data_IF_698591081897
#
_entry.id   IF_698591081897
#
_cell.length_a   1.000
_cell.length_b   1.000
_cell.length_c   1.000
_cell.angle_alpha   90.00
_cell.angle_beta   90.00
_cell.angle_gamma   90.00
#
_symmetry.space_group_name_H-M   'P 1'
#
loop_
_entity.id
_entity.type
_entity.pdbx_description
1 polymer ?
#
# COMPACT_ATOMS: atom_id res chain seq x y z
N UNK A 1 -35.98 -50.20 10.87
CA UNK A 1 -35.04 -49.03 11.10
C UNK A 1 -34.29 -48.67 10.16
N UNK A 2 -34.75 -47.26 10.16
CA UNK A 2 -34.59 -46.42 9.42
C UNK A 2 -33.36 -45.57 9.05
N UNK A 3 -32.73 -45.77 7.91
CA UNK A 3 -31.26 -45.26 8.10
C UNK A 3 -31.49 -43.42 7.27
N UNK A 4 -31.46 -42.68 8.04
CA UNK A 4 -31.40 -41.18 7.32
C UNK A 4 -29.93 -40.91 7.34
N UNK A 5 -29.48 -40.78 5.49
CA UNK A 5 -28.57 -40.42 5.27
C UNK A 5 -28.83 -38.98 4.80
N UNK A 6 -27.87 -38.42 5.85
CA UNK A 6 -27.83 -36.87 5.72
C UNK A 6 -26.76 -36.92 4.13
N UNK A 7 -27.80 -36.30 3.04
CA UNK A 7 -27.15 -35.50 2.16
C UNK A 7 -26.92 -34.13 2.67
N UNK A 8 -25.80 -34.23 2.54
CA UNK A 8 -25.07 -33.18 2.49
C UNK A 8 -25.00 -32.23 1.46
N UNK A 9 -26.29 -31.06 1.02
CA UNK A 9 -26.44 -30.30 0.14
C UNK A 9 -24.87 -29.62 -0.42
N UNK A 10 -24.63 -29.77 -1.30
CA UNK A 10 -23.57 -28.63 -2.19
C UNK A 10 -23.30 -27.84 -1.78
N UNK A 11 -22.59 -26.85 -0.78
CA UNK A 11 -22.56 -25.89 -0.86
C UNK A 11 -22.39 -24.70 -1.82
N UNK A 12 -22.79 -24.23 -2.80
CA UNK A 12 -23.30 -23.76 -3.54
C UNK A 12 -22.51 -22.65 -3.73
N UNK A 13 -21.15 -22.81 -4.47
CA UNK A 13 -20.84 -21.29 -4.28
C UNK A 13 -20.76 -20.17 -5.12
N UNK A 14 -20.99 -19.29 -5.07
CA UNK A 14 -21.72 -18.20 -5.84
C UNK A 14 -21.17 -17.68 -7.01
N UNK A 15 -21.72 -17.85 -8.42
CA UNK A 15 -21.08 -17.46 -9.23
C UNK A 15 -20.20 -16.21 -9.07
N UNK A 16 -18.83 -16.09 -9.87
CA UNK A 16 -17.91 -14.91 -9.95
C UNK A 16 -18.96 -13.84 -9.96
N UNK A 17 -19.35 -13.71 -11.17
CA UNK A 17 -20.28 -12.91 -11.47
C UNK A 17 -21.39 -12.33 -9.83
N UNK A 18 -21.63 -12.66 -9.62
CA UNK A 18 -22.70 -12.40 -8.10
C UNK A 18 -21.60 -11.85 -7.40
N UNK A 19 -20.20 -12.34 -6.89
CA UNK A 19 -19.04 -12.04 -6.24
C UNK A 19 -18.80 -10.85 -6.35
N UNK A 20 -18.77 -10.83 -7.65
CA UNK A 20 -17.87 -8.90 -8.64
C UNK A 20 -19.02 -8.54 -8.33
N UNK A 21 -20.67 -8.60 -8.61
CA UNK A 21 -21.48 -7.45 -8.47
C UNK A 21 -21.66 -6.82 -6.58
N UNK A 22 -21.64 -8.27 -6.00
CA UNK A 22 -21.46 -7.81 -4.64
C UNK A 22 -20.33 -6.76 -3.65
N UNK A 23 -18.94 -7.11 -4.30
CA UNK A 23 -17.62 -6.54 -4.10
C UNK A 23 -18.10 -4.62 -4.97
N UNK A 24 -18.91 -5.12 -6.04
CA UNK A 24 -18.85 -3.79 -6.62
C UNK A 24 -19.91 -2.88 -5.93
N UNK A 25 -21.10 -3.43 -5.56
CA UNK A 25 -21.56 -2.46 -4.76
C UNK A 25 -21.17 -1.88 -3.45
N UNK A 26 -20.49 -2.89 -1.80
CA UNK A 26 -19.36 -2.23 -1.23
C UNK A 26 -18.82 -1.27 -1.65
N UNK A 27 -17.89 -1.36 -2.86
CA UNK A 27 -17.06 -0.75 -3.08
C UNK A 27 -17.22 0.80 -3.60
N UNK A 28 -18.51 0.95 -4.38
CA UNK A 28 -19.35 1.97 -5.06
C UNK A 28 -19.97 3.02 -3.69
N UNK A 29 -20.20 2.40 -2.82
CA UNK A 29 -21.00 2.79 -1.95
C UNK A 29 -20.13 3.94 -1.47
N UNK A 30 -18.86 2.84 -1.08
CA UNK A 30 -17.61 3.21 -0.39
C UNK A 30 -16.78 4.68 -0.89
N UNK A 31 -16.91 4.72 -2.44
CA UNK A 31 -16.55 5.75 -3.07
C UNK A 31 -17.41 6.99 -2.90
N UNK A 32 -18.70 6.84 -2.77
CA UNK A 32 -19.73 7.85 -2.91
C UNK A 32 -19.44 8.63 -1.41
N UNK A 33 -19.09 8.11 -0.47
CA UNK A 33 -18.89 8.38 0.94
C UNK A 33 -17.45 9.33 0.99
N UNK A 34 -16.27 8.70 -0.09
CA UNK A 34 -15.09 8.85 -0.09
C UNK A 34 -14.85 10.33 -0.89
N UNK A 35 -16.02 10.60 -1.44
CA UNK A 35 -16.11 11.41 -2.98
C UNK A 35 -16.59 12.99 -2.21
N UNK A 36 -18.19 12.70 -1.02
CA UNK A 36 -18.74 13.56 -0.08
C UNK A 36 -17.61 13.97 0.85
N UNK A 37 -16.69 13.42 1.55
CA UNK A 37 -15.39 13.51 2.46
C UNK A 37 -14.54 14.69 1.11
N UNK A 38 -14.27 14.07 0.36
CA UNK A 38 -13.20 14.90 -0.28
C UNK A 38 -13.88 15.96 -0.96
N UNK A 39 -14.79 16.00 -1.83
CA UNK A 39 -15.64 17.39 -1.82
C UNK A 39 -16.10 18.42 -0.22
N UNK A 40 -16.14 17.95 0.84
CA UNK A 40 -16.19 18.65 1.94
C UNK A 40 -15.26 19.15 2.71
N UNK A 41 -13.96 18.24 2.08
CA UNK A 41 -12.22 19.14 2.35
C UNK A 41 -11.94 19.74 1.33
N UNK A 42 -12.58 19.53 -0.21
CA UNK A 42 -12.08 20.83 -0.72
C UNK A 42 -12.69 22.45 -0.60
N UNK A 43 -14.29 22.35 -0.14
CA UNK A 43 -14.59 23.65 0.62
C UNK A 43 -14.36 23.87 2.21
N UNK A 44 -13.57 22.83 2.40
CA UNK A 44 -13.00 23.76 3.91
C UNK A 44 -11.93 23.98 3.53
N UNK A 45 -10.86 24.29 2.33
CA UNK A 45 -9.73 24.23 2.17
C UNK A 45 -9.51 26.00 2.41
N UNK A 46 -8.83 26.72 2.54
CA UNK A 46 -8.59 28.24 3.03
C UNK A 46 -7.49 28.67 2.02
N UNK A 47 -7.00 30.07 1.96
CA UNK A 47 -5.66 30.26 1.69
C UNK A 47 -4.49 29.68 1.85
N UNK A 48 -4.26 29.08 3.07
CA UNK A 48 -3.43 28.63 3.79
C UNK A 48 -3.22 27.31 3.15
N UNK A 49 -4.02 26.16 2.57
CA UNK A 49 -4.26 24.68 2.47
C UNK A 49 -3.38 24.92 1.56
N UNK A 50 -2.54 24.31 0.95
CA UNK A 50 -1.96 24.22 -0.52
C UNK A 50 -3.01 23.63 -1.70
N UNK A 51 -3.88 23.18 -1.21
CA UNK A 51 -5.45 23.25 -2.03
C UNK A 51 -5.68 24.37 -2.60
N UNK A 52 -5.55 25.26 -2.28
CA UNK A 52 -6.50 26.82 -1.95
C UNK A 52 -7.84 27.22 -1.88
N UNK A 53 -8.18 28.71 -1.68
CA UNK A 53 -9.52 28.90 -1.08
C UNK A 53 -10.12 28.63 -2.29
N UNK A 54 -9.78 28.29 -3.47
CA UNK A 54 -11.19 27.92 -4.44
C UNK A 54 -10.72 26.30 -5.18
N UNK A 55 -10.28 25.36 -4.26
CA UNK A 55 -10.36 24.13 -4.37
C UNK A 55 -11.72 23.43 -4.86
N UNK A 56 -11.55 22.53 -5.84
CA UNK A 56 -12.17 21.47 -6.65
C UNK A 56 -11.97 20.40 -6.17
N UNK A 57 -13.31 19.38 -6.21
CA UNK A 57 -12.80 17.84 -6.42
C UNK A 57 -11.65 17.66 -7.04
N UNK A 58 -11.80 17.94 -8.33
CA UNK A 58 -10.90 17.86 -8.92
C UNK A 58 -9.15 17.74 -8.80
N UNK A 59 -9.12 18.64 -8.04
CA UNK A 59 -7.63 19.26 -7.51
C UNK A 59 -7.12 17.88 -6.65
N UNK A 60 -7.88 17.76 -6.14
CA UNK A 60 -7.32 16.49 -4.50
C UNK A 60 -7.34 15.43 -5.33
N UNK A 61 -6.99 14.72 -7.17
CA UNK A 61 -6.23 14.03 -7.42
C UNK A 61 -4.99 14.28 -8.07
N UNK A 62 -4.65 15.66 -7.86
CA UNK A 62 -3.23 15.78 -8.58
C UNK A 62 -2.72 16.67 -7.23
N UNK A 63 -3.16 16.78 -6.01
CA UNK A 63 -2.55 17.34 -5.16
C UNK A 63 -1.17 16.64 -4.62
N UNK A 64 -0.25 17.49 -4.16
CA UNK A 64 1.00 16.50 -3.29
C UNK A 64 1.50 15.29 -4.57
N UNK A 65 1.96 13.89 -4.33
CA UNK A 65 2.81 13.09 -5.37
C UNK A 65 1.58 12.93 -6.38
N UNK A 66 0.65 13.25 -6.73
CA UNK A 66 -0.47 13.70 -7.99
C UNK A 66 0.30 14.48 -8.61
N UNK A 67 1.01 15.57 -8.52
CA UNK A 67 2.04 16.31 -9.06
C UNK A 67 2.79 15.91 -10.09
N UNK A 68 3.85 15.13 -8.98
CA UNK A 68 4.79 14.25 -9.31
C UNK A 68 4.57 13.16 -10.52
N UNK A 69 4.02 12.47 -10.11
CA UNK A 69 3.06 11.74 -11.63
C UNK A 69 2.34 12.15 -12.88
N UNK A 70 2.04 12.98 -12.39
CA UNK A 70 2.13 14.24 -13.73
C UNK A 70 3.15 14.61 -14.36
N UNK A 71 4.21 14.92 -13.68
CA UNK A 71 5.42 15.88 -14.19
C UNK A 71 5.97 14.47 -14.85
N UNK A 72 5.90 13.40 -14.25
CA UNK A 72 6.44 12.05 -15.11
C UNK A 72 6.02 11.56 -16.51
N UNK A 73 4.87 11.38 -16.14
CA UNK A 73 3.35 11.35 -17.45
C UNK A 73 3.96 12.36 -18.55
N UNK A 74 4.28 13.74 -18.48
CA UNK A 74 4.22 14.50 -19.45
C UNK A 74 5.94 15.03 -19.82
N UNK A 75 6.82 15.34 -18.82
CA UNK A 75 8.24 15.67 -18.72
C UNK A 75 9.20 14.30 -18.99
N UNK A 76 8.80 13.00 -18.42
CA UNK A 76 9.90 12.10 -18.31
C UNK A 76 10.58 12.38 -16.98
N UNK A 77 11.78 11.81 -17.07
CA UNK A 77 12.38 11.58 -16.39
C UNK A 77 14.19 12.34 -16.50
N UNK A 78 14.24 13.45 -16.07
CA UNK A 78 15.54 14.42 -15.92
C UNK A 78 16.69 13.34 -16.40
N UNK A 79 17.76 13.83 -17.39
CA UNK A 79 18.85 13.22 -17.47
C UNK A 79 20.02 14.14 -16.90
N UNK A 80 19.85 14.97 -16.25
CA UNK A 80 20.18 15.67 -15.19
C UNK A 80 20.06 16.20 -14.55
N UNK A 81 20.59 15.60 -13.21
CA UNK A 81 19.22 15.56 -11.95
C UNK A 81 19.25 17.25 -11.58
N UNK A 82 18.40 18.23 -10.96
CA UNK A 82 18.23 19.40 -10.72
C UNK A 82 18.83 19.70 -9.31
N UNK A 83 19.39 20.81 -9.36
CA UNK A 83 19.93 21.23 -8.14
C UNK A 83 19.05 22.38 -7.52
N UNK A 84 19.10 22.42 -6.16
CA UNK A 84 18.87 23.54 -5.32
C UNK A 84 19.58 24.86 -5.26
N UNK A 85 19.40 26.26 -5.02
CA UNK A 85 20.12 27.21 -4.51
C UNK A 85 21.51 27.14 -3.80
N UNK A 86 21.76 26.01 -3.42
CA UNK A 86 23.00 25.58 -2.41
C UNK A 86 23.92 24.11 -3.00
N UNK A 87 23.27 24.39 -4.22
CA UNK A 87 24.38 23.48 -5.47
C UNK A 87 24.03 21.80 -5.16
N UNK A 88 22.79 21.83 -4.29
CA UNK A 88 22.59 20.21 -3.69
C UNK A 88 21.12 19.39 -4.49
N UNK A 89 21.57 18.14 -5.02
CA UNK A 89 20.54 17.43 -5.64
C UNK A 89 19.39 18.41 -5.30
N UNK A 90 17.92 18.80 -5.87
CA UNK A 90 16.76 18.93 -5.55
C UNK A 90 15.85 17.55 -5.52
N UNK A 91 14.88 17.76 -5.22
CA UNK A 91 13.23 16.78 -5.22
C UNK A 91 13.42 16.37 -6.75
N UNK A 92 12.85 15.44 -6.92
CA UNK A 92 13.19 15.42 -8.40
C UNK A 92 12.13 13.92 -8.87
N UNK A 93 11.76 13.75 -10.25
CA UNK A 93 11.19 12.55 -10.34
C UNK A 93 11.42 11.09 -10.24
N UNK A 94 12.93 10.73 -10.45
CA UNK A 94 13.01 9.77 -9.96
C UNK A 94 12.65 9.05 -8.80
N UNK A 95 12.28 9.37 -7.72
CA UNK A 95 11.51 9.12 -7.02
C UNK A 95 10.13 8.68 -6.70
N UNK A 96 9.44 8.42 -7.92
CA UNK A 96 8.51 7.93 -8.67
C UNK A 96 8.81 6.75 -10.02
N UNK A 97 8.07 5.82 -9.59
CA UNK A 97 7.82 4.27 -10.76
C UNK A 97 7.15 5.12 -11.76
N UNK A 98 7.54 4.41 -12.97
CA UNK A 98 6.75 4.37 -14.23
C UNK A 98 5.62 4.27 -14.39
N UNK A 99 5.07 3.07 -14.31
CA UNK A 99 3.63 2.15 -14.97
C UNK A 99 2.53 2.93 -14.45
N UNK A 100 2.79 3.88 -13.25
CA UNK A 100 1.26 4.68 -12.85
C UNK A 100 1.03 5.91 -13.38
N UNK A 101 2.32 6.79 -13.80
CA UNK A 101 1.94 7.96 -14.20
C UNK A 101 1.19 7.79 -15.84
N UNK A 102 2.47 6.79 -16.67
CA UNK A 102 1.99 6.59 -18.01
C UNK A 102 0.88 5.92 -18.09
N UNK A 103 0.39 4.79 -17.35
CA UNK A 103 -0.79 4.45 -17.83
C UNK A 103 -2.21 5.30 -17.42
N UNK A 104 -2.00 5.82 -16.54
CA UNK A 104 -2.54 7.38 -16.69
C UNK A 104 -3.14 8.14 -17.72
N UNK A 105 -1.82 8.31 -18.54
CA UNK A 105 -1.27 9.15 -19.20
C UNK A 105 -2.64 8.65 -20.35
N UNK A 106 -1.92 7.00 -21.01
CA UNK A 106 -2.54 6.31 -22.26
C UNK A 106 -4.29 6.22 -21.47
N UNK A 107 -5.01 6.04 -20.21
CA UNK A 107 -6.55 6.32 -20.17
C UNK A 107 -6.43 7.22 -20.16
N UNK A 108 -5.75 8.46 -19.97
CA UNK A 108 -6.84 10.02 -20.28
C UNK A 108 -6.81 10.76 -21.70
N UNK A 109 -6.11 9.53 -22.70
CA UNK A 109 -6.24 9.94 -23.96
C UNK A 109 -7.63 10.33 -24.29
N UNK A 110 -8.80 9.31 -24.10
CA UNK A 110 -9.77 9.98 -25.02
C UNK A 110 -10.77 10.85 -24.02
N UNK A 111 -9.74 11.38 -22.77
CA UNK A 111 -10.72 12.77 -22.19
C UNK A 111 -10.09 13.78 -22.33
N UNK A 112 -8.45 13.53 -22.63
CA UNK A 112 -7.41 14.88 -22.84
C UNK A 112 -6.92 15.64 -21.07
N UNK A 113 -7.34 14.88 -20.29
CA UNK A 113 -6.96 15.56 -18.98
C UNK A 113 -6.06 14.20 -18.32
N UNK A 114 -5.22 14.16 -18.17
CA UNK A 114 -4.44 13.37 -17.18
C UNK A 114 -4.88 13.26 -15.86
N UNK A 115 -5.35 13.77 -15.03
CA UNK A 115 -6.10 13.92 -13.71
C UNK A 115 -7.30 12.92 -13.99
N UNK A 116 -8.12 13.02 -14.91
CA UNK A 116 -9.12 11.46 -15.45
C UNK A 116 -8.61 10.02 -15.50
N UNK A 117 -7.42 10.52 -16.36
CA UNK A 117 -7.24 8.61 -16.44
C UNK A 117 -6.61 8.35 -14.91
N UNK A 118 -5.81 9.18 -14.27
CA UNK A 118 -5.27 8.75 -13.18
C UNK A 118 -6.32 8.49 -11.81
N UNK A 119 -7.17 9.34 -11.96
CA UNK A 119 -8.86 8.68 -11.62
C UNK A 119 -9.73 7.30 -11.46
N UNK A 120 -9.35 7.43 -12.96
CA UNK A 120 -10.05 5.78 -13.86
C UNK A 120 -9.11 4.89 -13.19
N UNK A 121 -7.79 5.13 -13.73
CA UNK A 121 -6.74 4.03 -12.72
C UNK A 121 -6.80 3.68 -11.29
N UNK A 122 -7.10 4.65 -10.54
CA UNK A 122 -7.29 4.19 -9.19
C UNK A 122 -8.22 3.87 -8.56
N UNK A 123 -9.91 4.04 -9.56
CA UNK A 123 -10.47 3.49 -9.17
C UNK A 123 -10.73 2.18 -9.86
N UNK A 124 -10.78 1.55 -10.66
CA UNK A 124 -10.64 0.61 -11.22
C UNK A 124 -9.73 -0.24 -10.57
N UNK A 125 -8.26 0.03 -10.29
CA UNK A 125 -7.19 -0.62 -9.69
C UNK A 125 -7.87 -1.27 -7.95
N UNK A 126 -8.54 -0.07 -7.62
CA UNK A 126 -9.11 -0.07 -6.55
C UNK A 126 -10.25 -1.41 -5.90
N UNK A 127 -10.91 -1.05 -7.42
CA UNK A 127 -11.87 -1.93 -7.23
C UNK A 127 -11.37 -3.64 -7.05
N UNK A 128 -10.26 -3.79 -8.39
CA UNK A 128 -9.61 -5.06 -8.67
C UNK A 128 -8.94 -5.32 -7.33
N UNK A 129 -8.49 -4.38 -6.73
CA UNK A 129 -7.59 -5.40 -5.38
C UNK A 129 -8.91 -5.37 -4.41
N UNK A 130 -10.24 -5.10 -4.33
CA UNK A 130 -10.99 -5.37 -3.38
C UNK A 130 -11.24 -6.73 -3.90
N UNK A 131 -11.76 -6.78 -5.32
CA UNK A 131 -11.99 -8.22 -5.89
C UNK A 131 -10.90 -9.32 -5.22
N UNK A 132 -9.68 -9.20 -5.58
CA UNK A 132 -8.77 -9.88 -5.27
C UNK A 132 -8.26 -10.37 -3.17
N UNK A 133 -8.54 -8.53 -3.16
CA UNK A 133 -8.99 -9.56 -1.25
C UNK A 133 -9.74 -9.99 -1.17
N UNK A 134 -10.85 -10.13 -1.65
CA UNK A 134 -11.76 -11.24 -1.47
C UNK A 134 -11.86 -12.53 -1.74
N UNK A 135 -11.25 -12.52 -2.93
CA UNK A 135 -10.68 -13.99 -3.19
C UNK A 135 -9.60 -14.60 -2.60
N UNK A 136 -8.40 -13.73 -2.49
CA UNK A 136 -7.76 -14.11 -1.17
C UNK A 136 -8.20 -14.40 0.46
N UNK A 137 -9.29 -13.81 0.68
CA UNK A 137 -9.62 -13.78 2.42
C UNK A 137 -10.96 -15.00 2.49
N UNK A 138 -11.22 -15.11 1.24
CA UNK A 138 -12.37 -16.61 1.07
C UNK A 138 -11.32 -17.70 1.07
N UNK A 139 -10.36 -17.71 0.55
CA UNK A 139 -10.48 -19.57 0.73
C UNK A 139 -9.61 -19.70 2.57
N UNK A 140 -9.93 -18.62 3.29
CA UNK A 140 -9.82 -18.96 4.91
C UNK A 140 -10.81 -18.82 5.59
N UNK A 141 -11.55 -17.61 5.32
CA UNK A 141 -12.68 -16.97 5.89
C UNK A 141 -14.17 -17.38 5.48
N UNK A 142 -15.53 -17.01 5.65
CA UNK A 142 -16.83 -17.04 5.72
C UNK A 142 -17.10 -16.20 4.92
N UNK A 143 -17.93 -15.90 3.61
CA UNK A 143 -18.66 -15.40 2.61
C UNK A 143 -18.78 -13.72 4.00
N UNK A 144 -19.28 -14.04 5.11
CA UNK A 144 -19.47 -12.49 5.69
C UNK A 144 -18.66 -11.65 6.09
N UNK A 145 -17.63 -13.01 6.82
CA UNK A 145 -16.81 -12.15 7.25
C UNK A 145 -15.54 -11.89 6.33
N UNK A 146 -15.73 -12.56 5.01
CA UNK A 146 -14.68 -11.67 4.17
C UNK A 146 -15.87 -10.15 3.42
N UNK A 147 -16.79 -10.28 3.45
CA UNK A 147 -17.39 -8.93 2.40
C UNK A 147 -17.56 -7.75 3.19
N UNK A 148 -17.33 -8.38 5.05
CA UNK A 148 -16.92 -7.11 5.95
C UNK A 148 -15.45 -6.87 5.80
N UNK A 149 -14.75 -7.62 5.59
CA UNK A 149 -13.24 -7.16 5.30
C UNK A 149 -13.09 -6.28 4.11
N UNK A 150 -13.48 -6.65 3.24
CA UNK A 150 -13.74 -5.73 2.36
C UNK A 150 -14.54 -4.53 2.33
N UNK A 151 -15.66 -5.12 2.72
CA UNK A 151 -15.93 -3.16 3.32
C UNK A 151 -15.33 -2.34 4.17
N UNK A 152 -14.49 -2.43 4.95
CA UNK A 152 -13.04 -2.09 6.37
C UNK A 152 -12.02 -1.61 5.10
N UNK A 153 -11.78 -2.41 4.06
CA UNK A 153 -10.41 -2.14 3.15
C UNK A 153 -11.29 -0.94 2.57
N UNK A 154 -12.31 -1.16 1.75
CA UNK A 154 -12.64 0.05 1.01
C UNK A 154 -13.37 1.12 1.67
N UNK A 155 -13.33 1.45 2.95
CA UNK A 155 -13.92 2.49 3.82
C UNK A 155 -13.39 2.47 4.81
N UNK A 156 -11.73 2.24 4.83
CA UNK A 156 -10.64 2.28 5.50
C UNK A 156 -10.12 3.76 6.13
N UNK A 157 -9.15 4.12 6.68
CA UNK A 157 -8.92 5.11 7.10
C UNK A 157 -8.10 6.13 5.79
N UNK A 158 -7.80 5.41 5.16
CA UNK A 158 -6.78 6.14 3.63
C UNK A 158 -7.54 5.62 2.31
N UNK A 159 -9.03 5.41 2.25
CA UNK A 159 -9.44 4.98 1.26
C UNK A 159 -9.95 5.90 0.19
N UNK A 160 -9.29 7.00 0.26
CA UNK A 160 -9.05 8.77 -0.33
C UNK A 160 -7.91 7.93 -1.32
N UNK A 161 -7.00 7.03 -1.09
CA UNK A 161 -6.04 6.55 -2.01
C UNK A 161 -6.81 6.31 -3.30
N UNK A 162 -7.93 5.73 -3.33
CA UNK A 162 -8.24 4.76 -4.37
C UNK A 162 -9.35 6.51 -5.58
N UNK A 163 -8.85 7.59 -4.75
CA UNK A 163 -9.60 8.22 -5.91
C UNK A 163 -8.28 9.11 -6.38
N UNK A 164 -7.66 9.71 -5.36
CA UNK A 164 -6.38 10.56 -5.91
C UNK A 164 -5.30 9.73 -6.80
N UNK A 165 -4.92 10.47 -7.81
CA UNK A 165 -3.82 10.00 -8.57
C UNK A 165 -2.29 9.75 -8.73
N UNK A 166 -2.50 8.46 -7.53
CA UNK A 166 -1.30 7.53 -6.58
C UNK A 166 -0.80 6.30 -6.77
N UNK A 167 -0.17 5.76 -6.87
CA UNK A 167 0.82 4.68 -7.21
C UNK A 167 0.04 3.37 -6.24
N UNK A 168 -0.43 3.60 -5.31
CA UNK A 168 -0.99 3.05 -4.33
C UNK A 168 -2.27 1.85 -4.49
N UNK A 169 -3.05 2.35 -5.47
CA UNK A 169 -4.50 1.70 -5.50
C UNK A 169 -3.83 0.49 -6.61
N UNK A 170 -3.03 0.96 -7.69
CA UNK A 170 -2.23 -0.06 -8.64
C UNK A 170 -1.74 -1.11 -8.01
N UNK A 171 -0.53 -0.46 -7.11
CA UNK A 171 0.48 -1.78 -6.70
C UNK A 171 -1.08 -2.52 -5.53
N UNK A 172 -1.62 -2.19 -5.10
CA UNK A 172 -1.94 -2.82 -4.25
C UNK A 172 -2.77 -4.17 -4.78
N UNK A 173 -3.66 -3.78 -6.29
CA UNK A 173 -4.17 -4.52 -6.83
C UNK A 173 -3.04 -5.39 -7.63
N UNK A 174 -2.14 -5.37 -7.93
CA UNK A 174 -0.84 -6.47 -8.12
C UNK A 174 -0.37 -7.00 -6.96
N UNK A 175 -0.19 -6.48 -6.33
CA UNK A 175 0.23 -7.27 -4.49
C UNK A 175 -0.96 -8.28 -4.09
N UNK A 176 -1.72 -7.47 -3.95
CA UNK A 176 -3.00 -8.60 -3.99
C UNK A 176 -3.49 -9.90 -4.57
N UNK A 177 -3.03 -9.69 -6.23
CA UNK A 177 -3.31 -10.40 -7.17
C UNK A 177 -2.33 -11.57 -6.99
N UNK A 178 -0.63 -11.27 -6.70
CA UNK A 178 0.54 -12.00 -6.54
C UNK A 178 0.66 -12.89 -5.08
N UNK A 179 -0.46 -12.11 -4.13
CA UNK A 179 -0.49 -12.88 -2.78
C UNK A 179 -1.92 -14.28 -2.90
N UNK A 180 -2.70 -14.00 -3.89
CA UNK A 180 -3.34 -15.01 -4.38
C UNK A 180 -3.16 -15.82 -5.21
N UNK A 181 -1.99 -15.49 -5.78
CA UNK A 181 -0.95 -16.32 -6.92
C UNK A 181 -0.11 -17.72 -6.22
N UNK A 182 0.44 -16.73 -4.79
CA UNK A 182 1.46 -17.61 -4.12
C UNK A 182 0.23 -18.54 -3.27
N UNK A 183 -0.90 -18.37 -2.92
CA UNK A 183 -1.56 -18.69 -2.01
C UNK A 183 -2.33 -20.52 -2.63
N UNK A 184 -2.73 -19.54 -3.68
CA UNK A 184 -3.22 -21.06 -5.10
C UNK A 184 -2.21 -21.83 -5.82
N UNK A 185 -0.80 -21.46 -5.10
CA UNK A 185 0.39 -22.35 -5.82
C UNK A 185 -0.12 -22.31 -7.35
N UNK A 186 -0.31 -21.14 -7.92
CA UNK A 186 0.11 -20.27 -9.14
C UNK A 186 1.06 -19.64 -9.73
N UNK A 187 2.47 -19.94 -9.17
CA UNK A 187 3.62 -19.64 -9.15
C UNK A 187 3.77 -18.67 -10.27
N UNK A 188 3.23 -19.74 -11.89
CA UNK A 188 4.05 -18.77 -13.12
C UNK A 188 3.31 -16.86 -13.31
N UNK A 189 2.28 -16.89 -12.31
CA UNK A 189 2.01 -15.46 -12.44
C UNK A 189 2.43 -13.94 -12.01
N UNK A 190 3.61 -14.53 -11.15
CA UNK A 190 4.34 -14.09 -10.38
C UNK A 190 4.96 -13.50 -11.06
N UNK A 191 6.06 -13.91 -12.40
CA UNK A 191 6.74 -13.52 -13.59
C UNK A 191 6.48 -12.07 -13.90
N UNK A 192 4.78 -12.29 -14.19
CA UNK A 192 4.62 -10.67 -15.11
C UNK A 192 4.12 -9.94 -13.45
N UNK A 193 3.86 -10.67 -12.05
CA UNK A 193 3.29 -9.32 -11.36
C UNK A 193 4.17 -8.57 -10.54
N UNK A 194 5.39 -9.32 -10.43
CA UNK A 194 6.47 -8.90 -9.76
C UNK A 194 7.47 -7.46 -10.44
N UNK A 195 7.75 -7.59 -11.83
CA UNK A 195 8.15 -6.35 -12.15
C UNK A 195 6.62 -5.64 -12.88
N UNK A 196 5.57 -5.95 -12.58
CA UNK A 196 4.15 -4.57 -12.46
C UNK A 196 4.62 -4.33 -11.10
N UNK A 197 4.59 -4.76 -10.01
CA UNK A 197 5.14 -4.07 -8.75
C UNK A 197 5.94 -3.53 -8.57
N UNK A 198 7.24 -3.87 -9.03
CA UNK A 198 8.65 -3.31 -9.00
C UNK A 198 8.32 -1.92 -9.54
N UNK A 199 8.09 -2.19 -10.81
CA UNK A 199 7.77 -0.83 -11.65
C UNK A 199 6.84 0.05 -11.71
N UNK A 200 5.74 -0.11 -10.36
CA UNK A 200 4.40 1.11 -9.74
C UNK A 200 4.71 1.35 -8.47
N UNK A 201 5.48 0.48 -7.21
CA UNK A 201 5.98 1.83 -6.77
C UNK A 201 6.90 0.69 -5.66
N UNK A 202 7.76 1.56 -4.62
CA UNK A 202 8.81 1.32 -4.21
C UNK A 202 8.31 -0.22 -2.93
N UNK A 203 9.04 -1.35 -2.71
CA UNK A 203 8.80 -1.91 -1.96
C UNK A 203 8.46 -3.61 -2.35
N UNK A 204 8.80 -3.93 -3.44
CA UNK A 204 8.96 -5.25 -4.15
C UNK A 204 10.23 -6.45 -3.27
N UNK A 205 11.07 -5.57 -2.60
CA UNK A 205 11.93 -6.11 -2.07
C UNK A 205 11.56 -7.01 -0.71
N UNK A 206 10.68 -6.23 -0.10
CA UNK A 206 9.74 -6.91 0.61
C UNK A 206 9.09 -8.23 0.55
N UNK A 207 8.65 -8.41 -1.19
CA UNK A 207 8.20 -9.55 -1.27
C UNK A 207 9.02 -10.37 -2.00
N UNK A 208 10.40 -10.13 -2.06
CA UNK A 208 11.64 -10.99 -2.31
C UNK A 208 11.50 -12.11 -0.64
N UNK A 209 11.58 -10.87 0.78
CA UNK A 209 11.70 -11.58 1.81
C UNK A 209 10.48 -12.37 2.23
N UNK A 210 9.78 -11.94 1.90
CA UNK A 210 7.73 -13.02 2.02
C UNK A 210 8.48 -14.14 1.42
N UNK A 211 8.80 -14.29 -0.11
CA UNK A 211 8.87 -15.72 -0.69
C UNK A 211 10.15 -16.04 -0.46
N UNK A 212 10.89 -15.65 0.27
CA UNK A 212 12.02 -16.03 0.76
C UNK A 212 11.65 -16.97 2.30
N UNK A 213 11.16 -16.76 3.31
CA UNK A 213 10.56 -17.01 4.41
C UNK A 213 9.41 -18.06 4.23
N UNK A 214 8.22 -17.61 3.04
CA UNK A 214 7.19 -18.78 2.83
C UNK A 214 8.25 -20.02 2.43
N UNK A 215 9.27 -20.07 1.52
CA UNK A 215 9.59 -21.30 1.09
C UNK A 215 10.69 -21.54 2.38
N UNK A 216 11.14 -21.38 2.61
CA UNK A 216 11.71 -21.80 4.43
C UNK A 216 10.41 -22.62 5.22
N UNK A 217 9.72 -21.75 5.20
CA UNK A 217 8.31 -22.06 5.88
C UNK A 217 8.07 -23.39 5.37
N UNK A 218 7.64 -23.90 3.73
CA UNK A 218 7.20 -24.86 3.01
C UNK A 218 8.12 -25.41 3.71
N UNK A 219 9.60 -25.67 3.62
CA UNK A 219 10.52 -26.70 3.65
C UNK A 219 10.58 -27.11 4.83
N UNK A 220 10.21 -26.19 5.89
CA UNK A 220 10.42 -27.04 7.47
C UNK A 220 8.99 -27.73 7.31
N UNK A 221 7.74 -27.32 6.83
CA UNK A 221 6.70 -28.21 6.99
C UNK A 221 6.20 -29.06 5.85
N UNK A 222 7.36 -29.21 4.91
CA UNK A 222 7.10 -30.08 4.14
C UNK A 222 6.91 -31.56 3.94
N UNK A 223 7.14 -32.30 5.62
CA UNK A 223 6.11 -33.69 5.55
C UNK A 223 4.55 -33.43 6.07
N UNK A 224 4.06 -32.09 5.83
CA UNK A 224 2.50 -32.27 6.47
C UNK A 224 2.04 -31.88 4.74
N UNK A 225 2.75 -30.63 4.16
CA UNK A 225 2.25 -30.27 2.94
C UNK A 225 3.54 -30.82 2.04
N UNK A 226 3.25 -31.71 1.16
CA UNK A 226 4.61 -31.70 0.26
C UNK A 226 4.85 -30.65 -0.94
N UNK A 227 6.21 -30.56 -0.88
CA UNK A 227 6.94 -29.23 -1.57
C UNK A 227 7.39 -30.01 -2.62
N UNK A 228 6.91 -29.98 -4.17
CA UNK A 228 7.45 -30.51 -4.82
C UNK A 228 8.58 -29.43 -5.71
N UNK A 229 9.26 -30.15 -6.29
CA UNK A 229 10.93 -29.38 -7.34
C UNK A 229 10.40 -27.91 -8.38
N UNK A 230 9.32 -28.39 -8.78
CA UNK A 230 8.79 -27.14 -9.50
C UNK A 230 8.64 -25.83 -8.75
N UNK A 231 7.77 -25.95 -7.47
CA UNK A 231 7.17 -25.32 -6.60
C UNK A 231 8.81 -24.24 -5.90
N UNK A 232 9.94 -25.31 -5.59
CA UNK A 232 11.01 -24.36 -4.92
C UNK A 232 11.44 -23.87 -6.00
N UNK A 233 11.62 -24.09 -7.61
CA UNK A 233 12.26 -23.44 -8.25
C UNK A 233 11.36 -22.22 -8.81
N UNK A 234 10.27 -22.30 -8.86
CA UNK A 234 9.34 -21.10 -8.67
C UNK A 234 9.49 -19.97 -7.66
N UNK A 235 9.47 -20.31 -6.23
CA UNK A 235 9.57 -19.72 -5.40
C UNK A 235 11.13 -19.14 -5.52
N UNK A 236 11.94 -19.79 -5.49
CA UNK A 236 13.44 -19.03 -5.55
C UNK A 236 13.51 -18.66 -6.84
N UNK A 237 13.01 -18.86 -8.12
CA UNK A 237 13.03 -17.79 -9.47
C UNK A 237 12.39 -16.58 -9.31
N UNK A 238 10.83 -16.56 -8.87
CA UNK A 238 10.47 -15.84 -8.15
C UNK A 238 11.00 -14.32 -7.00
N UNK A 239 11.52 -14.65 -6.21
CA UNK A 239 12.26 -14.49 -4.93
C UNK A 239 13.66 -13.53 -5.47
N UNK A 240 14.15 -14.09 -6.47
CA UNK A 240 15.73 -13.35 -7.26
C UNK A 240 14.86 -12.65 -8.44
N UNK A 241 14.17 -12.63 -8.89
CA UNK A 241 13.49 -12.18 -9.72
C UNK A 241 13.00 -10.62 -8.84
N UNK A 242 12.00 -10.82 -7.86
CA UNK A 242 11.81 -9.30 -6.92
C UNK A 242 12.92 -8.98 -6.19
N UNK A 243 13.79 -9.96 -6.04
CA UNK A 243 15.08 -8.70 -5.61
C UNK A 243 15.68 -8.26 -6.81
N UNK A 244 16.62 -9.04 -7.87
CA UNK A 244 16.66 -8.17 -9.10
C UNK A 244 16.10 -6.91 -9.68
N UNK A 245 14.35 -7.13 -9.37
CA UNK A 245 13.78 -6.00 -10.38
C UNK A 245 13.47 -4.64 -9.15
N UNK A 246 13.56 -5.16 -7.72
CA UNK A 246 13.95 -4.19 -6.46
C UNK A 246 14.85 -3.19 -6.96
N UNK A 247 16.28 -3.48 -7.09
CA UNK A 247 16.80 -3.01 -7.60
C UNK A 247 17.13 -2.10 -8.76
N UNK A 248 16.31 -2.98 -10.01
CA UNK A 248 17.04 -2.08 -11.15
C UNK A 248 16.75 -0.74 -11.55
N UNK A 249 15.52 0.02 -10.89
CA UNK A 249 15.19 1.28 -11.13
C UNK A 249 16.72 2.23 -10.62
N UNK A 250 17.01 1.77 -9.64
CA UNK A 250 18.59 2.77 -9.01
C UNK A 250 19.41 2.41 -10.39
N UNK A 251 19.25 1.45 -10.49
CA UNK A 251 20.68 1.00 -12.00
C UNK A 251 20.29 1.61 -13.49
N UNK A 252 19.00 2.04 -13.39
CA UNK A 252 18.27 2.73 -14.71
C UNK A 252 18.32 4.37 -14.03
N UNK A 253 18.15 4.50 -12.76
CA UNK A 253 18.51 6.15 -12.80
C UNK A 253 19.66 6.47 -13.28
N UNK A 254 20.97 5.57 -12.56
CA UNK A 254 22.54 5.73 -12.77
C UNK A 254 22.93 5.55 -13.77
N UNK A 255 22.49 4.85 -14.89
CA UNK A 255 22.87 4.76 -16.29
C UNK A 255 22.34 5.98 -16.91
N UNK A 256 20.95 6.08 -16.93
CA UNK A 256 20.60 7.42 -17.85
C UNK A 256 21.25 8.95 -17.19
N UNK A 257 21.34 9.09 -16.00
CA UNK A 257 21.97 10.60 -15.38
C UNK A 257 23.37 10.37 -15.77
N UNK A 258 24.14 8.95 -16.23
CA UNK A 258 25.70 9.05 -15.76
C UNK A 258 25.88 9.16 -14.30
N UNK A 259 25.22 8.98 -13.22
CA UNK A 259 25.67 9.02 -11.80
C UNK A 259 24.90 7.86 -11.39
N UNK A 260 25.95 7.18 -10.55
CA UNK A 260 26.15 5.84 -9.91
C UNK A 260 24.78 5.75 -8.48
N UNK A 261 24.84 7.27 -8.25
CA UNK A 261 24.03 7.43 -7.01
C UNK A 261 22.60 8.19 -7.22
N UNK A 262 22.40 8.15 -8.49
CA UNK A 262 21.22 9.66 -8.80
C UNK A 262 20.00 9.03 -8.06
N UNK A 263 19.46 7.47 -7.77
CA UNK A 263 18.21 7.35 -6.94
C UNK A 263 18.53 7.42 -5.60
N UNK A 264 19.58 7.38 -5.09
CA UNK A 264 19.56 7.46 -3.33
C UNK A 264 20.40 9.13 -3.09
N UNK A 265 20.50 9.95 -4.02
CA UNK A 265 20.93 11.55 -3.88
C UNK A 265 19.31 11.95 -3.68
N UNK A 266 18.61 11.40 -5.17
CA UNK A 266 17.76 11.92 -5.10
C UNK A 266 16.22 11.49 -3.70
N UNK A 267 16.35 10.29 -2.91
CA UNK A 267 15.56 9.82 -1.95
C UNK A 267 16.06 10.65 -0.87
N UNK A 268 17.01 10.78 -0.57
CA UNK A 268 17.90 11.71 -0.24
C UNK A 268 17.50 13.45 -0.05
N UNK A 269 17.61 13.74 -0.94
CA UNK A 269 16.86 15.05 -1.24
C UNK A 269 15.31 15.12 -0.65
N UNK A 270 14.84 14.20 -0.81
CA UNK A 270 13.13 14.05 -0.38
C UNK A 270 13.39 13.90 1.35
N UNK A 271 14.05 13.62 1.64
CA UNK A 271 14.64 13.69 3.20
C UNK A 271 15.28 14.79 3.90
N UNK A 272 15.69 15.57 3.08
CA UNK A 272 16.37 16.73 3.60
C UNK A 272 15.47 17.66 4.03
N UNK A 273 13.67 17.89 3.27
CA UNK A 273 12.84 18.55 3.87
C UNK A 273 12.16 18.32 4.97
N UNK A 274 12.85 17.32 5.54
CA UNK A 274 11.70 16.38 7.08
C UNK A 274 12.86 16.79 8.08
N UNK A 275 14.29 17.03 7.70
CA UNK A 275 15.45 16.70 8.48
C UNK A 275 16.16 17.85 8.98
N UNK A 276 16.54 17.95 9.95
CA UNK A 276 17.98 19.22 10.17
C UNK A 276 19.48 19.06 9.69
N UNK A 277 19.81 18.57 8.57
CA UNK A 277 21.08 18.44 7.99
C UNK A 277 21.50 17.87 6.85
N UNK A 278 22.19 17.04 6.80
CA UNK A 278 22.69 15.92 5.28
C UNK A 278 22.34 14.53 5.70
N UNK A 279 21.30 14.65 4.68
CA UNK A 279 20.40 13.01 4.82
C UNK A 279 21.72 12.42 4.19
N UNK A 280 21.70 11.04 5.33
CA UNK A 280 22.67 9.45 5.54
C UNK A 280 21.63 8.35 4.98
N UNK A 281 22.44 7.46 4.40
CA UNK A 281 21.27 6.19 4.44
C UNK A 281 21.92 5.21 5.15
N UNK A 282 21.63 4.52 6.04
CA UNK A 282 21.95 3.23 6.75
C UNK A 282 20.51 2.60 7.13
N UNK A 283 20.81 0.93 6.80
CA UNK A 283 19.89 0.35 7.45
C UNK A 283 19.38 0.90 8.45
N UNK A 284 18.04 0.85 9.11
CA UNK A 284 17.17 1.30 9.90
C UNK A 284 17.21 2.76 10.62
N UNK A 285 18.47 3.26 10.13
CA UNK A 285 18.63 4.87 10.44
C UNK A 285 17.94 5.97 10.31
N UNK A 286 17.03 5.96 8.89
CA UNK A 286 15.75 6.72 8.13
C UNK A 286 14.56 6.20 9.04
N UNK A 287 14.36 5.12 9.57
CA UNK A 287 13.35 5.11 11.03
C UNK A 287 13.54 5.59 12.26
N UNK A 288 14.95 5.76 12.89
CA UNK A 288 15.41 5.92 13.90
C UNK A 288 15.74 7.39 14.09
N UNK A 289 15.58 8.15 12.79
CA UNK A 289 15.75 9.72 12.50
C UNK A 289 14.45 10.13 12.23
N UNK A 290 13.72 8.99 11.98
CA UNK A 290 12.02 9.70 12.43
C UNK A 290 11.17 9.80 13.68
N UNK A 291 11.82 8.91 14.34
CA UNK A 291 11.69 8.75 15.97
C UNK A 291 12.51 10.21 16.50
N UNK A 292 13.49 10.71 15.99
CA UNK A 292 13.89 11.61 16.81
C UNK A 292 13.19 12.99 16.31
N UNK A 293 12.73 13.35 14.61
CA UNK A 293 12.17 13.95 14.43
C UNK A 293 11.24 14.50 15.26
N UNK A 294 10.02 13.23 15.34
CA UNK A 294 8.91 13.85 15.86
C UNK A 294 9.16 13.67 17.57
N UNK A 295 9.79 13.12 18.54
CA UNK A 295 9.76 13.31 19.61
C UNK A 295 10.34 14.14 20.10
N UNK A 296 11.73 14.64 19.45
CA UNK A 296 12.46 15.53 20.11
C UNK A 296 12.29 17.25 19.56
N UNK A 297 12.23 16.93 17.76
CA UNK A 297 11.81 18.16 17.27
C UNK A 297 10.42 18.73 16.96
N UNK A 298 9.58 17.51 17.01
CA UNK A 298 7.65 18.19 16.90
C UNK A 298 7.34 18.08 17.62
N UNK A 299 7.17 17.23 18.96
CA UNK A 299 6.39 17.25 20.20
C UNK A 299 7.49 17.36 21.48
N UNK A 300 8.69 17.91 21.20
CA UNK A 300 9.51 18.60 22.54
C UNK A 300 9.16 17.01 23.42
N UNK A 301 9.15 15.93 23.44
CA UNK A 301 8.65 15.03 24.45
C UNK A 301 10.70 13.91 24.37
N UNK A 302 11.02 13.67 25.17
CA UNK A 302 12.05 12.98 25.72
C UNK A 302 12.11 11.60 24.34
N UNK A 303 13.29 11.68 23.51
CA UNK A 303 13.77 10.77 22.37
C UNK A 303 14.10 9.40 22.97
N UNK A 304 13.75 8.94 24.55
CA UNK A 304 13.71 7.51 25.19
C UNK A 304 12.49 6.92 24.93
N UNK A 305 11.47 7.64 25.13
CA UNK A 305 10.03 7.62 25.13
C UNK A 305 9.67 7.55 23.77
N UNK A 306 9.89 7.94 22.80
CA UNK A 306 10.18 7.09 21.72
C UNK A 306 10.41 6.12 21.22
N UNK A 307 11.12 5.73 21.43
CA UNK A 307 11.91 4.21 21.28
C UNK A 307 11.40 3.53 21.96
N UNK A 308 11.11 3.37 23.44
CA UNK A 308 10.37 2.41 24.48
C UNK A 308 9.02 2.25 23.61
N UNK A 309 8.26 3.25 23.07
CA UNK A 309 6.69 3.45 22.31
C UNK A 309 6.39 2.41 21.04
N UNK A 310 7.98 2.52 20.10
CA UNK A 310 7.61 2.30 18.96
C UNK A 310 8.19 0.91 19.20
N UNK A 311 9.67 0.36 20.07
CA UNK A 311 9.74 -0.85 20.46
C UNK A 311 8.08 -2.18 20.72
N UNK A 312 8.00 -1.15 21.68
CA UNK A 312 6.46 -1.74 22.02
C UNK A 312 5.46 -2.28 21.04
N UNK A 313 5.18 -1.10 20.44
CA UNK A 313 4.59 -0.94 19.37
C UNK A 313 4.48 -2.30 18.40
N UNK A 314 5.90 -2.43 17.72
CA UNK A 314 6.87 -3.44 17.26
C UNK A 314 6.53 -4.64 17.77
N UNK A 315 6.67 -4.91 18.75
CA UNK A 315 6.62 -6.24 19.75
C UNK A 315 4.81 -6.29 19.85
N UNK A 316 3.87 -5.53 19.95
CA UNK A 316 2.45 -5.88 20.45
C UNK A 316 2.20 -6.03 18.86
N UNK A 317 2.30 -5.84 17.65
CA UNK A 317 2.03 -6.11 15.96
C UNK A 317 2.89 -7.74 16.07
N UNK A 318 4.16 -7.84 16.49
CA UNK A 318 4.79 -9.10 16.29
C UNK A 318 4.21 -10.25 17.32
N UNK A 319 3.61 -9.90 18.01
CA UNK A 319 3.06 -10.62 19.16
C UNK A 319 1.37 -11.32 18.44
N UNK A 320 0.57 -10.65 18.14
CA UNK A 320 -0.44 -10.45 17.30
C UNK A 320 -0.15 -10.99 16.01
N UNK A 321 0.56 -11.03 15.17
CA UNK A 321 0.89 -11.64 13.89
C UNK A 321 1.04 -13.34 14.27
N UNK A 322 2.09 -13.07 15.75
CA UNK A 322 2.47 -14.66 16.13
C UNK A 322 1.04 -15.44 16.89
N UNK A 323 0.61 -14.72 17.52
CA UNK A 323 -0.61 -15.32 19.13
C UNK A 323 -1.70 -14.85 18.78
N UNK A 324 -1.89 -13.77 17.86
CA UNK A 324 -3.68 -13.86 17.76
C UNK A 324 -4.71 -14.01 16.81
N UNK A 325 -5.62 -15.21 17.53
CA UNK A 325 -6.19 -15.79 16.36
C UNK A 325 -6.90 -15.51 15.32
N UNK A 326 -7.45 -14.31 15.79
CA UNK A 326 -7.96 -13.90 14.18
C UNK A 326 -6.83 -13.74 13.09
N UNK A 327 -6.09 -13.47 13.53
CA UNK A 327 -5.11 -13.16 12.35
C UNK A 327 -4.47 -14.60 12.08
N UNK A 328 -4.01 -15.37 12.85
CA UNK A 328 -3.92 -16.82 12.60
C UNK A 328 -4.35 -17.62 11.30
N UNK A 329 -6.16 -17.32 11.74
CA UNK A 329 -6.94 -17.39 11.10
C UNK A 329 -6.99 -16.85 9.53
N UNK A 330 -6.49 -16.30 9.35
CA UNK A 330 -5.57 -15.49 7.42
C UNK A 330 -4.55 -16.19 6.73
N UNK A 331 -3.98 -17.45 7.57
CA UNK A 331 -2.66 -18.36 6.83
C UNK A 331 -1.68 -17.91 7.52
N UNK A 332 -0.75 -18.66 6.23
CA UNK A 332 0.51 -18.04 7.43
C UNK A 332 1.33 -17.04 5.79
N UNK A 333 0.46 -17.14 4.64
CA UNK A 333 0.95 -16.32 3.36
C UNK A 333 0.48 -15.00 3.93
N UNK A 334 -0.85 -14.51 4.58
CA UNK A 334 -0.52 -13.06 4.86
C UNK A 334 0.44 -12.26 5.94
N UNK A 335 0.30 -13.55 6.90
CA UNK A 335 1.18 -13.28 8.06
C UNK A 335 2.63 -12.95 8.09
N UNK A 336 3.55 -14.10 7.32
CA UNK A 336 4.80 -13.98 6.19
C UNK A 336 4.75 -12.41 5.33
N UNK A 337 3.89 -11.96 4.77
CA UNK A 337 3.53 -10.63 3.83
C UNK A 337 4.06 -9.63 4.53
N UNK A 338 3.11 -9.37 6.30
CA UNK A 338 2.68 -8.11 6.74
C UNK A 338 4.17 -8.12 7.84
N UNK A 339 5.01 -9.28 8.24
CA UNK A 339 5.59 -9.42 8.59
C UNK A 339 7.24 -8.85 7.65
N UNK A 340 7.32 -9.59 6.48
CA UNK A 340 8.49 -8.97 5.97
C UNK A 340 8.36 -7.49 5.17
N UNK A 341 7.13 -7.30 5.28
CA UNK A 341 6.19 -5.76 4.74
C UNK A 341 6.87 -4.83 5.58
N UNK A 342 6.69 -4.85 7.49
CA UNK A 342 7.12 -4.36 8.24
C UNK A 342 8.25 -4.19 8.10
N UNK A 343 9.32 -5.35 8.87
CA UNK A 343 10.99 -5.53 7.96
C UNK A 343 11.03 -4.31 7.58
N UNK A 344 10.82 -4.34 6.00
CA UNK A 344 11.05 -3.44 5.07
C UNK A 344 10.90 -2.32 5.53
N UNK A 345 9.82 -1.76 5.84
CA UNK A 345 9.63 -0.75 6.51
C UNK A 345 10.51 0.28 6.97
N UNK A 346 11.35 -0.76 8.16
CA UNK A 346 11.74 -0.21 9.44
C UNK A 346 13.36 -0.42 8.73
N UNK A 347 13.61 -1.06 7.66
CA UNK A 347 14.57 -1.00 6.85
C UNK A 347 15.62 0.50 6.39
N UNK A 348 14.35 0.79 5.76
CA UNK A 348 14.45 2.01 5.02
C UNK A 348 13.85 3.00 4.58
N UNK A 349 12.32 2.99 5.33
CA UNK A 349 11.61 4.11 5.62
C UNK A 349 11.69 5.34 6.60
N UNK A 350 12.12 6.42 6.12
CA UNK A 350 11.98 7.37 6.91
C UNK A 350 10.39 7.32 7.80
N UNK A 351 9.92 7.19 8.73
CA UNK A 351 8.54 7.75 9.53
C UNK A 351 8.12 8.87 9.11
N UNK A 352 7.48 9.82 8.05
CA UNK A 352 7.03 11.08 7.79
C UNK A 352 5.66 10.38 8.10
N UNK A 353 4.91 12.00 7.78
CA UNK A 353 3.39 11.95 8.01
C UNK A 353 2.60 10.88 6.62
N UNK A 354 3.35 10.36 5.90
CA UNK A 354 2.20 9.62 4.88
C UNK A 354 2.64 8.26 4.98
N UNK A 355 3.50 7.89 6.50
CA UNK A 355 3.73 6.79 7.04
C UNK A 355 2.00 5.54 7.53
N UNK A 356 1.16 6.47 7.36
CA UNK A 356 -0.32 5.96 7.00
C UNK A 356 -0.37 5.06 5.97
N UNK A 357 -0.09 6.14 4.76
CA UNK A 357 -0.10 5.39 3.15
C UNK A 357 0.66 3.94 3.30
N UNK A 358 1.77 3.89 3.77
CA UNK A 358 2.97 3.07 3.70
C UNK A 358 2.39 1.56 4.37
N UNK A 359 1.17 1.55 5.78
CA UNK A 359 0.49 0.78 5.98
C UNK A 359 -0.16 0.20 5.21
N UNK A 360 -0.89 0.73 4.00
CA UNK A 360 -1.91 0.41 3.10
C UNK A 360 -1.57 -1.33 2.65
N UNK A 361 -0.42 -1.69 2.47
CA UNK A 361 -0.14 -3.14 2.22
C UNK A 361 -0.03 -4.17 2.98
N UNK A 362 -0.69 -3.76 4.13
CA UNK A 362 -1.02 -4.60 4.98
C UNK A 362 -2.35 -4.81 5.15
N UNK A 363 -3.30 -3.96 4.27
CA UNK A 363 -4.54 -4.55 4.20
C UNK A 363 -5.55 -5.68 4.29
N UNK A 364 -4.37 -6.68 3.78
CA UNK A 364 -4.91 -8.44 4.13
C UNK A 364 -5.56 -8.50 5.66
N UNK A 365 -4.80 -7.80 6.54
CA UNK A 365 -5.22 -7.91 7.99
C UNK A 365 -6.38 -7.15 8.11
N UNK A 366 -7.41 -6.74 7.82
CA UNK A 366 -8.45 -6.25 7.87
C UNK A 366 -9.71 -7.79 7.73
N UNK A 367 -9.13 -8.57 7.37
CA UNK A 367 -9.60 -10.36 7.85
C UNK A 367 -9.63 -10.56 9.04
N UNK A 368 -8.91 -10.41 10.15
CA UNK A 368 -8.33 -10.16 11.31
C UNK A 368 -10.08 -9.13 12.19
N UNK A 369 -10.17 -8.11 11.62
CA UNK A 369 -11.51 -7.37 12.36
C UNK A 369 -12.48 -8.03 11.91
N UNK A 370 -12.93 -8.70 10.80
CA UNK A 370 -13.89 -9.29 10.15
C UNK A 370 -14.17 -10.75 10.69
N UNK A 371 -13.27 -11.25 11.06
CA UNK A 371 -13.47 -12.92 12.33
C UNK A 371 -14.45 -12.32 13.03
N UNK A 372 -14.93 -11.76 14.14
CA UNK A 372 -15.84 -11.56 14.98
C UNK A 372 -17.26 -11.57 14.37
N UNK A 373 -18.34 -12.50 15.02
CA UNK A 373 -18.96 -12.59 14.27
C UNK A 373 -20.38 -11.32 14.55
N UNK A 374 -19.75 -10.84 15.40
CA UNK A 374 -20.35 -9.62 16.45
C UNK A 374 -21.10 -8.60 15.01
N UNK A 375 -22.42 -7.96 15.06
CA UNK A 375 -22.69 -7.02 14.10
C UNK A 375 -22.40 -5.81 14.79
N UNK A 376 -22.30 -5.32 16.35
CA UNK A 376 -22.18 -3.91 16.83
C UNK A 376 -20.74 -3.48 16.48
N UNK A 377 -19.55 -5.01 16.67
CA UNK A 377 -18.17 -5.06 16.47
C UNK A 377 -18.02 -4.37 14.72
N UNK A 378 -19.02 -5.35 14.06
CA UNK A 378 -18.55 -4.61 12.91
C UNK A 378 -19.04 -3.74 12.06
N UNK A 379 -19.78 -2.68 12.81
CA UNK A 379 -20.10 -1.40 12.57
C UNK A 379 -19.71 -0.29 13.70
N UNK A 380 -18.90 -0.98 14.75
CA UNK A 380 -18.09 0.01 15.06
C UNK A 380 -16.62 0.18 14.22
N UNK A 381 -16.25 -1.09 13.89
CA UNK A 381 -15.02 -0.69 12.98
C UNK A 381 -15.51 -0.03 11.95
N UNK A 382 -16.20 -0.25 11.08
CA UNK A 382 -16.90 0.66 9.91
C UNK A 382 -16.87 2.08 10.34
N UNK A 383 -17.74 2.53 11.36
CA UNK A 383 -17.72 3.58 11.83
C UNK A 383 -16.13 4.45 12.05
N UNK A 384 -15.10 3.68 12.96
CA UNK A 384 -13.70 4.24 13.46
C UNK A 384 -12.88 3.84 11.98
N UNK A 385 -13.63 3.61 10.95
CA UNK A 385 -12.51 3.17 9.17
C UNK A 385 -13.61 5.20 8.55
N UNK A 386 -14.54 4.98 8.81
CA UNK A 386 -14.91 6.29 8.20
C UNK A 386 -14.63 7.36 9.16
N UNK A 387 -14.69 7.84 10.62
CA UNK A 387 -14.23 8.54 11.36
C UNK A 387 -12.20 8.74 10.71
N UNK A 388 -11.79 7.81 10.77
CA UNK A 388 -10.24 7.72 10.63
C UNK A 388 -10.33 7.91 9.10
N UNK A 389 -10.73 8.17 8.49
CA UNK A 389 -10.99 8.63 6.54
C UNK A 389 -11.38 9.99 6.73
N UNK A 390 -12.39 10.07 7.57
CA UNK A 390 -12.92 11.55 7.63
C UNK A 390 -11.70 12.52 8.14
N UNK A 391 -11.09 12.26 9.54
CA UNK A 391 -9.97 12.86 9.68
C UNK A 391 -8.38 13.11 9.12
N UNK A 392 -8.06 11.66 8.11
CA UNK A 392 -7.28 11.84 7.51
C UNK A 392 -7.08 12.69 6.42
N UNK A 393 -8.07 12.98 5.60
CA UNK A 393 -8.98 13.61 4.57
C UNK A 393 -8.89 15.19 4.63
N UNK A 394 -9.21 15.80 5.85
CA UNK A 394 -9.85 16.89 6.24
C UNK A 394 -8.10 17.86 7.08
N UNK A 395 -7.40 16.92 7.67
CA UNK A 395 -5.78 16.92 7.69
C UNK A 395 -4.69 17.41 6.68
N UNK A 396 -5.35 16.27 5.65
CA UNK A 396 -4.40 16.18 4.60
C UNK A 396 -4.35 17.04 3.41
N UNK A 397 -5.70 17.35 3.39
CA UNK A 397 -6.67 17.96 1.80
C UNK A 397 -6.84 19.17 2.19
N UNK A 398 -7.96 19.21 3.27
CA UNK A 398 -7.94 20.60 3.81
C UNK A 398 -7.36 21.48 4.29
N UNK A 399 -6.70 21.05 5.21
CA UNK A 399 -5.70 22.17 6.39
C UNK A 399 -4.58 21.97 5.56
N UNK A 400 -4.01 20.61 5.01
CA UNK A 400 -3.17 20.69 4.45
C UNK A 400 -1.93 21.67 4.08
N UNK A 401 -0.79 22.38 4.67
CA UNK A 401 0.07 23.96 4.50
C UNK A 401 1.32 23.03 5.29
N UNK A 402 1.87 22.35 6.12
CA UNK A 402 3.17 22.35 6.85
C UNK A 402 3.46 20.78 6.10
N UNK A 403 4.93 20.63 6.81
CA UNK A 403 5.29 19.08 5.70
C UNK A 403 4.69 18.00 6.91
N UNK A 404 4.09 17.94 8.06
CA UNK A 404 3.53 16.80 8.67
C UNK A 404 2.53 16.63 8.35
N UNK A 405 1.87 17.50 7.48
CA UNK A 405 0.32 17.33 6.32
C UNK A 405 0.53 16.64 5.49
N UNK A 406 1.65 16.32 4.95
CA UNK A 406 1.89 15.65 3.58
C UNK A 406 1.00 14.07 3.84
N UNK A 407 -0.01 13.83 2.76
CA UNK A 407 -0.52 12.50 2.91
C UNK A 407 0.09 11.20 2.51
#
# INVERSE_FOLDING_TARGET
>A
MAGEQLILSPVTRPSAARTAVRVAAIYVAARIVTSLFLFAAAELSGFTSRMGADARLGDTIVAWDGQWYWLVAVSGYPSQLPLNDAGQVAENAWAFLPIYPWLAQWVSIPFGLWHTGALIVSLVAGYGASVALYHLLRMRLDESATLWAVAFFASGPLAALFHVGYAEALNLFWLFCALLAVARRRYVWLYALIPLMAFTRPGVLAFALFLALFGIWRWLTRAREPLRAPEIAHIIAAGLLAAVAGFAWQFIAGWVTGNPEAYLVTEMAWRRNWILGDATFTPFEPFLAGISYWFETMWHLPLALGYILVAGGLLVVAVALIALPQVRRLGIEIRLWSASYLVYLLLVFFPQSSIFRLLVPLSPLWGAFAVPRSRAWRIGVLIACLAGQWWWIYNMYALGSTNWQVP
#
